data_IF_804847446549
#
_entry.id   IF_804847446549
#
_cell.length_a   1.000
_cell.length_b   1.000
_cell.length_c   1.000
_cell.angle_alpha   90.00
_cell.angle_beta   90.00
_cell.angle_gamma   90.00
#
_symmetry.space_group_name_H-M   'P 1'
#
loop_
_entity.id
_entity.type
_entity.pdbx_description
1 polymer ?
#
# COMPACT_ATOMS: atom_id res chain seq x y z
N UNK A 1 -24.96 -11.56 13.35
CA UNK A 1 -23.70 -12.48 12.58
C UNK A 1 -22.77 -11.90 13.49
N UNK A 2 -21.15 -12.70 13.82
CA UNK A 2 -20.18 -11.92 14.42
C UNK A 2 -19.11 -12.69 13.40
N UNK A 3 -17.69 -11.51 13.38
CA UNK A 3 -16.86 -11.68 12.24
C UNK A 3 -16.23 -12.60 12.56
N UNK A 4 -15.99 -13.47 11.72
CA UNK A 4 -15.23 -14.72 11.36
C UNK A 4 -14.28 -14.70 10.14
N UNK A 5 -13.58 -15.77 9.61
CA UNK A 5 -12.61 -16.34 8.45
C UNK A 5 -13.36 -16.31 7.38
N UNK A 6 -13.18 -15.50 6.10
CA UNK A 6 -14.56 -15.44 5.05
C UNK A 6 -15.50 -14.40 5.05
N UNK A 7 -15.49 -13.69 6.09
CA UNK A 7 -16.49 -12.53 5.73
C UNK A 7 -16.36 -10.85 5.55
N UNK A 8 -17.11 -10.62 4.98
CA UNK A 8 -16.63 -9.20 4.50
C UNK A 8 -17.42 -8.37 5.54
N UNK A 9 -16.72 -7.33 5.96
CA UNK A 9 -17.02 -6.49 7.40
C UNK A 9 -17.15 -5.07 6.80
N UNK A 10 -17.72 -4.29 6.66
CA UNK A 10 -17.42 -2.92 6.25
C UNK A 10 -17.80 -2.43 7.97
N UNK A 11 -16.72 -1.64 7.89
CA UNK A 11 -16.05 -0.46 9.28
C UNK A 11 -16.05 0.54 8.83
N UNK A 12 -16.52 1.75 10.14
CA UNK A 12 -15.42 2.80 10.28
C UNK A 12 -14.61 2.58 11.31
N UNK A 13 -13.62 3.65 11.04
CA UNK A 13 -12.27 3.13 12.37
C UNK A 13 -11.39 4.61 12.00
N UNK A 14 -10.99 4.85 13.12
CA UNK A 14 -10.04 6.20 13.11
C UNK A 14 -8.61 5.84 13.83
N UNK A 15 -7.81 6.18 13.46
CA UNK A 15 -6.65 5.77 13.65
C UNK A 15 -5.51 7.33 13.99
N UNK A 16 -5.06 7.43 15.31
CA UNK A 16 -4.06 7.91 15.99
C UNK A 16 -2.98 7.63 16.13
N UNK A 17 -2.18 8.55 16.31
CA UNK A 17 -0.54 8.25 17.00
C UNK A 17 -0.68 8.46 18.62
N UNK A 18 0.22 7.69 19.07
CA UNK A 18 0.61 8.27 20.19
C UNK A 18 0.47 9.58 20.69
N UNK A 19 1.09 10.37 20.12
CA UNK A 19 1.01 12.68 20.21
C UNK A 19 -0.41 12.32 19.64
N UNK A 20 -1.25 11.93 19.21
CA UNK A 20 -2.77 12.83 18.72
C UNK A 20 -2.76 12.97 17.89
N UNK A 21 -2.01 12.91 16.75
CA UNK A 21 -2.16 12.96 15.09
C UNK A 21 -2.88 11.84 14.71
N UNK A 22 -3.59 12.69 13.99
CA UNK A 22 -4.80 11.37 13.26
C UNK A 22 -4.09 11.39 11.48
N UNK A 23 -3.63 9.91 11.96
CA UNK A 23 -2.88 9.39 10.74
C UNK A 23 -4.02 9.08 9.45
N UNK A 24 -5.11 8.43 9.97
CA UNK A 24 -6.16 7.77 8.76
C UNK A 24 -7.59 7.17 9.50
N UNK A 25 -8.15 8.11 8.72
CA UNK A 25 -10.15 8.02 9.24
C UNK A 25 -10.99 7.38 8.25
N UNK A 26 -11.86 6.32 8.35
CA UNK A 26 -12.74 6.29 7.39
C UNK A 26 -14.16 6.50 8.52
N UNK A 27 -14.86 7.28 7.64
CA UNK A 27 -15.84 8.00 8.46
C UNK A 27 -17.38 6.36 8.26
N UNK A 28 -18.71 6.68 9.02
CA UNK A 28 -19.47 5.97 8.59
C UNK A 28 -20.21 6.52 6.98
N UNK A 29 -19.85 7.07 6.52
CA UNK A 29 -20.11 7.73 5.17
C UNK A 29 -19.59 6.74 4.16
N UNK A 30 -18.68 6.43 4.29
CA UNK A 30 -17.28 5.95 3.42
C UNK A 30 -16.82 4.90 4.20
N UNK A 31 -17.20 3.52 4.88
CA UNK A 31 -16.81 2.58 5.82
C UNK A 31 -15.72 2.12 4.86
N UNK A 32 -14.74 1.59 5.65
CA UNK A 32 -13.55 0.80 5.33
C UNK A 32 -14.02 -0.93 5.05
N UNK A 33 -14.45 -1.56 3.77
CA UNK A 33 -14.68 -2.64 3.37
C UNK A 33 -13.21 -3.96 2.93
N UNK A 34 -13.66 -4.98 3.75
CA UNK A 34 -12.11 -6.36 3.92
C UNK A 34 -12.83 -7.31 3.84
N UNK A 35 -12.27 -8.09 3.33
CA UNK A 35 -12.16 -9.66 3.97
C UNK A 35 -11.43 -10.16 5.06
N UNK A 36 -12.12 -10.45 5.71
CA UNK A 36 -11.33 -11.30 7.03
C UNK A 36 -10.55 -12.15 6.87
N UNK A 37 -9.50 -12.31 7.36
CA UNK A 37 -8.78 -13.63 7.30
C UNK A 37 -8.07 -13.68 5.54
N UNK A 38 -7.96 -12.65 5.19
CA UNK A 38 -6.78 -12.49 3.65
C UNK A 38 -5.87 -11.71 3.82
N UNK A 39 -5.56 -11.04 4.89
CA UNK A 39 -4.37 -10.50 5.17
C UNK A 39 -4.32 -9.28 4.63
N UNK A 40 -5.89 -8.33 4.18
CA UNK A 40 -5.45 -6.53 3.82
C UNK A 40 -5.47 -6.30 4.69
N UNK A 41 -5.45 -6.18 6.26
CA UNK A 41 -4.93 -5.65 7.19
C UNK A 41 -4.18 -6.41 8.31
N UNK A 42 -3.86 -5.60 9.08
CA UNK A 42 -2.63 -5.80 10.07
C UNK A 42 -3.49 -7.23 10.92
N UNK A 43 -2.39 -8.19 10.89
CA UNK A 43 -3.07 -9.14 11.57
C UNK A 43 -3.48 -9.19 12.88
N UNK A 44 -2.85 -8.40 13.76
CA UNK A 44 -3.29 -7.92 15.23
C UNK A 44 -4.84 -6.85 15.44
N UNK A 45 -4.77 -6.15 13.97
CA UNK A 45 -6.16 -5.40 13.72
C UNK A 45 -7.49 -6.97 13.34
N UNK A 46 -7.10 -7.78 12.79
CA UNK A 46 -7.88 -8.69 12.12
C UNK A 46 -8.05 -9.43 13.52
N UNK A 47 -7.50 -9.66 14.77
CA UNK A 47 -7.36 -10.83 15.62
C UNK A 47 -8.39 -10.28 16.52
N UNK A 48 -8.10 -8.99 16.87
CA UNK A 48 -9.13 -7.87 17.84
C UNK A 48 -10.33 -7.88 17.00
N UNK A 49 -10.34 -7.98 15.51
CA UNK A 49 -11.78 -7.64 15.33
C UNK A 49 -12.87 -8.92 15.36
N UNK A 50 -12.01 -9.90 15.10
CA UNK A 50 -12.65 -11.55 15.48
C UNK A 50 -13.70 -11.76 16.54
N UNK A 51 -14.72 -11.91 16.18
CA UNK A 51 -15.36 -12.36 17.30
C UNK A 51 -16.75 -10.94 18.04
N UNK A 52 -16.15 -9.60 17.14
CA UNK A 52 -17.24 -8.93 17.16
C UNK A 52 -18.20 -8.59 16.51
N UNK A 53 -19.39 -8.19 16.58
CA UNK A 53 -20.79 -8.03 15.93
C UNK A 53 -20.72 -6.51 15.54
N UNK A 54 -21.67 -6.40 14.57
CA UNK A 54 -22.63 -5.14 13.88
C UNK A 54 -23.23 -4.47 15.03
N UNK A 55 -22.68 -3.34 14.78
CA UNK A 55 -23.07 -1.91 15.93
C UNK A 55 -22.29 -2.10 17.33
N UNK A 56 -21.04 -2.94 16.97
CA UNK A 56 -19.78 -2.75 18.02
C UNK A 56 -19.10 -1.81 17.99
N UNK A 57 -18.90 -0.59 19.02
CA UNK A 57 -18.01 0.20 18.94
C UNK A 57 -16.65 -0.06 19.88
N UNK A 58 -15.32 -0.22 19.86
CA UNK A 58 -14.36 -0.54 20.48
C UNK A 58 -12.79 -0.17 20.03
N UNK A 59 -11.89 0.49 20.83
CA UNK A 59 -10.91 0.84 21.00
C UNK A 59 -9.45 0.13 20.96
N UNK A 60 -8.79 -0.28 19.97
CA UNK A 60 -7.98 -1.14 19.88
C UNK A 60 -6.61 -0.46 19.55
N UNK A 61 -5.79 -0.65 20.91
CA UNK A 61 -3.91 -0.25 20.81
C UNK A 61 -3.18 -1.06 19.87
N UNK A 62 -2.99 -1.01 19.02
CA UNK A 62 -1.88 -2.01 18.06
C UNK A 62 -0.37 -1.57 18.22
N UNK A 63 0.64 -1.89 19.26
CA UNK A 63 1.66 -1.75 19.14
C UNK A 63 2.56 -2.11 17.98
N UNK A 64 3.40 -1.13 16.85
CA UNK A 64 4.03 -1.47 15.99
C UNK A 64 2.92 -1.59 15.06
N UNK A 65 2.49 -1.25 14.46
CA UNK A 65 0.68 -1.00 13.42
C UNK A 65 1.12 -1.29 12.34
N UNK A 66 2.20 -0.75 12.24
CA UNK A 66 2.83 -1.19 10.66
C UNK A 66 4.30 -1.64 10.31
N UNK A 67 4.19 -2.18 11.42
CA UNK A 67 5.54 -3.49 11.67
C UNK A 67 6.36 -2.96 12.78
N UNK A 68 6.96 -3.54 13.17
CA UNK A 68 8.48 -3.25 14.07
C UNK A 68 9.32 -2.13 13.10
N UNK A 69 9.64 -1.06 14.23
CA UNK A 69 10.79 -0.62 13.72
C UNK A 69 12.41 -1.29 13.87
N UNK A 70 12.54 -1.67 11.94
CA UNK A 70 13.54 -2.66 12.14
C UNK A 70 15.19 -1.94 11.86
N UNK A 71 15.74 -1.85 12.94
CA UNK A 71 17.11 -1.34 13.15
C UNK A 71 17.95 -1.82 11.60
N UNK A 72 17.48 -2.43 11.40
CA UNK A 72 18.51 -3.52 9.90
C UNK A 72 18.12 -2.95 8.58
N UNK A 73 17.20 -2.14 8.63
CA UNK A 73 16.50 -1.40 7.53
C UNK A 73 17.28 -0.22 7.42
N UNK A 74 18.04 0.31 9.06
CA UNK A 74 18.58 1.72 9.04
C UNK A 74 19.74 1.03 8.66
N UNK A 75 20.42 1.76 7.71
CA UNK A 75 21.63 1.33 7.11
C UNK A 75 22.48 3.12 7.32
N UNK A 76 23.89 2.72 7.66
CA UNK A 76 24.91 3.83 7.46
C UNK A 76 25.82 3.58 6.86
N UNK A 77 25.51 4.39 5.43
CA UNK A 77 26.48 4.69 4.00
C UNK A 77 27.01 4.98 3.96
N UNK A 78 28.30 5.36 3.23
CA UNK A 78 29.25 6.22 3.10
C UNK A 78 28.42 7.38 2.11
N UNK A 79 28.43 8.99 2.41
CA UNK A 79 28.67 10.07 1.21
C UNK A 79 28.78 9.67 -0.17
N UNK A 80 29.98 8.95 -0.32
CA UNK A 80 30.28 8.50 -1.69
C UNK A 80 29.52 7.73 -2.07
N UNK A 81 28.56 7.17 -2.25
CA UNK A 81 27.30 6.40 -2.47
C UNK A 81 26.90 6.72 -3.50
N UNK A 82 26.33 8.13 -2.63
CA UNK A 82 25.19 8.97 -3.48
C UNK A 82 25.91 10.06 -4.72
N UNK A 83 26.40 8.85 -5.77
CA UNK A 83 27.35 9.75 -6.87
C UNK A 83 26.12 10.31 -7.30
N UNK A 84 26.52 11.72 -7.94
CA UNK A 84 25.92 12.76 -8.47
C UNK A 84 24.68 13.66 -7.85
N UNK A 85 24.69 13.34 -6.51
CA UNK A 85 23.97 14.36 -5.60
C UNK A 85 24.89 15.57 -4.86
N UNK A 86 24.64 16.56 -5.37
CA UNK A 86 25.40 18.19 -5.17
C UNK A 86 25.06 18.31 -3.22
N UNK A 87 23.82 17.98 -2.92
CA UNK A 87 23.29 18.32 -1.89
C UNK A 87 22.83 17.22 -0.88
N UNK A 88 23.37 16.62 -0.08
CA UNK A 88 22.95 16.02 0.86
C UNK A 88 21.93 16.60 1.71
N UNK A 89 20.44 16.10 2.07
CA UNK A 89 19.67 16.93 3.09
C UNK A 89 18.82 15.69 3.82
N UNK A 90 18.60 15.77 5.32
CA UNK A 90 18.19 14.94 5.99
C UNK A 90 16.61 15.24 5.69
N UNK A 91 15.84 14.25 5.34
CA UNK A 91 14.75 13.84 4.52
C UNK A 91 14.46 13.96 3.51
N UNK A 92 15.57 13.64 2.86
CA UNK A 92 15.24 13.42 1.14
C UNK A 92 15.09 11.95 1.25
N UNK A 93 14.69 11.29 -0.15
CA UNK A 93 14.07 10.15 -0.51
C UNK A 93 15.23 9.34 -1.52
N UNK A 94 15.52 8.27 -1.21
CA UNK A 94 16.46 7.61 -2.11
C UNK A 94 15.64 6.20 -2.26
N UNK A 95 15.96 5.39 -3.53
CA UNK A 95 16.09 4.02 -3.79
C UNK A 95 17.08 3.46 -3.30
N UNK A 96 17.26 2.60 -2.59
CA UNK A 96 18.67 2.05 -1.62
C UNK A 96 18.43 0.78 -2.43
N UNK A 97 19.33 -0.01 -3.73
CA UNK A 97 19.74 -1.12 -4.08
C UNK A 97 19.96 -2.18 -2.60
N UNK A 98 18.35 -2.72 -2.38
CA UNK A 98 19.39 -3.94 -1.11
C UNK A 98 19.20 -6.03 -1.50
N UNK A 99 20.03 -6.35 -0.65
CA UNK A 99 19.80 -7.67 -1.57
C UNK A 99 17.87 -7.89 -1.48
N UNK A 100 17.34 -7.51 -1.14
CA UNK A 100 15.71 -7.60 -1.22
C UNK A 100 15.39 -7.20 -2.74
N UNK A 101 16.20 -6.21 -3.05
CA UNK A 101 15.44 -5.33 -4.65
C UNK A 101 15.44 -3.58 -3.74
N UNK A 102 15.07 -2.79 -4.71
CA UNK A 102 15.13 -1.81 -4.80
C UNK A 102 14.30 -0.85 -3.87
N UNK A 103 14.66 -0.55 -2.43
CA UNK A 103 13.80 -0.01 -1.28
C UNK A 103 14.04 1.65 -1.21
N UNK A 104 12.64 1.99 -0.87
CA UNK A 104 12.74 3.40 -0.74
C UNK A 104 13.28 3.36 0.26
N UNK A 105 14.06 4.52 0.85
CA UNK A 105 14.88 5.01 2.50
C UNK A 105 14.56 6.75 1.92
N UNK A 106 15.01 7.29 3.23
CA UNK A 106 14.73 8.35 3.90
C UNK A 106 16.25 8.94 4.80
N UNK A 107 17.05 9.95 4.20
CA UNK A 107 17.88 9.83 5.22
C UNK A 107 17.16 10.49 6.15
N UNK A 108 17.80 10.12 7.69
CA UNK A 108 17.95 10.31 8.63
C UNK A 108 18.52 11.37 9.62
N UNK A 109 20.29 10.85 9.29
CA UNK A 109 21.18 11.85 9.77
C UNK A 109 22.12 11.99 8.86
N UNK A 110 23.10 13.17 8.78
CA UNK A 110 24.12 13.05 7.85
C UNK A 110 25.48 13.52 9.27
N UNK A 111 26.42 12.87 9.29
CA UNK A 111 27.12 12.87 10.48
C UNK A 111 28.95 12.54 9.33
N UNK A 112 29.30 13.81 8.93
CA UNK A 112 30.09 14.19 7.89
C UNK A 112 30.44 13.87 6.50
N UNK A 113 30.94 12.02 6.53
CA UNK A 113 30.98 11.45 5.82
C UNK A 113 30.23 10.46 5.53
N UNK A 114 29.41 10.07 6.69
CA UNK A 114 28.85 8.85 6.77
C UNK A 114 27.08 9.52 6.81
N UNK A 115 26.30 8.86 6.30
CA UNK A 115 24.62 8.94 5.88
C UNK A 115 24.38 7.89 6.41
N UNK A 116 22.78 8.54 7.56
CA UNK A 116 22.04 7.40 8.15
C UNK A 116 20.99 6.88 7.41
N UNK A 117 20.44 6.34 6.49
CA UNK A 117 18.87 6.41 5.54
C UNK A 117 18.57 5.27 6.14
N UNK A 118 17.19 5.43 6.84
CA UNK A 118 16.08 4.39 7.15
C UNK A 118 15.27 4.34 6.15
N UNK A 119 15.00 2.90 5.85
CA UNK A 119 14.03 2.29 4.87
C UNK A 119 12.53 2.03 5.90
N UNK A 120 12.83 2.48 6.87
CA UNK A 120 11.52 1.57 7.71
C UNK A 120 10.19 2.58 7.03
N UNK A 121 9.05 2.03 7.13
CA UNK A 121 7.65 3.14 6.77
C UNK A 121 7.83 4.03 7.90
N UNK A 122 7.30 5.45 7.55
CA UNK A 122 7.06 6.91 8.49
C UNK A 122 6.32 6.14 10.25
N UNK A 123 5.80 5.03 10.00
CA UNK A 123 4.74 4.77 10.72
C UNK A 123 5.21 3.29 11.33
N UNK A 124 6.44 2.83 10.86
CA UNK A 124 6.69 1.48 11.62
C UNK A 124 7.43 1.77 12.96
N UNK A 125 7.28 0.72 13.93
CA UNK A 125 7.39 1.03 15.55
C UNK A 125 6.67 2.10 16.39
N UNK A 126 5.18 2.83 15.71
CA UNK A 126 4.50 3.70 16.10
C UNK A 126 3.60 2.76 16.87
N UNK A 127 3.27 3.03 18.31
CA UNK A 127 1.80 2.20 19.00
C UNK A 127 0.81 3.66 18.52
N UNK A 128 -0.41 2.56 17.63
CA UNK A 128 -1.21 3.24 17.18
C UNK A 128 -2.75 3.02 17.55
N UNK A 129 -3.44 3.64 17.86
CA UNK A 129 -5.07 3.75 18.59
C UNK A 129 -5.90 3.75 17.53
N UNK A 130 -6.85 2.83 17.34
CA UNK A 130 -7.58 2.04 16.42
C UNK A 130 -8.78 2.65 16.92
N UNK A 131 -10.00 3.62 16.67
CA UNK A 131 -11.30 3.21 17.03
C UNK A 131 -11.97 2.53 16.23
N UNK A 132 -12.46 1.79 16.34
CA UNK A 132 -13.14 0.92 15.45
C UNK A 132 -14.87 1.05 15.73
N UNK A 133 -15.55 1.06 14.58
CA UNK A 133 -17.36 0.58 14.44
C UNK A 133 -17.15 -0.30 13.45
N UNK A 134 -17.75 -1.31 13.64
CA UNK A 134 -18.47 -2.32 12.90
C UNK A 134 -20.33 -1.68 12.46
N UNK A 135 -20.28 -1.52 10.92
CA UNK A 135 -21.29 -1.00 10.49
C UNK A 135 -22.44 -2.32 9.73
N UNK A 136 -21.29 -3.11 9.07
CA UNK A 136 -22.04 -4.55 8.73
C UNK A 136 -21.20 -5.76 8.15
N UNK A 137 -21.67 -6.87 8.35
CA UNK A 137 -20.63 -7.90 8.49
C UNK A 137 -21.56 -8.58 7.27
N UNK A 138 -21.22 -9.30 6.05
CA UNK A 138 -22.04 -10.04 5.04
C UNK A 138 -21.04 -11.55 4.70
N UNK A 139 -21.71 -12.33 4.45
CA UNK A 139 -20.97 -13.57 4.42
C UNK A 139 -19.90 -13.00 2.45
N UNK A 140 -18.71 -13.48 2.32
CA UNK A 140 -18.23 -13.49 1.16
C UNK A 140 -18.10 -14.21 0.17
N UNK A 141 -18.43 -14.03 -1.12
CA UNK A 141 -18.93 -14.67 -2.64
C UNK A 141 -17.51 -15.71 -2.94
N UNK A 142 -17.16 -17.25 -3.12
CA UNK A 142 -16.65 -17.84 -3.46
C UNK A 142 -15.50 -17.04 -4.61
N UNK A 143 -16.19 -16.30 -5.17
CA UNK A 143 -15.04 -15.51 -6.03
C UNK A 143 -14.37 -14.67 -5.33
N UNK A 144 -14.85 -13.64 -4.67
CA UNK A 144 -14.28 -13.02 -3.48
C UNK A 144 -12.77 -13.55 -2.81
N UNK A 145 -13.64 -14.55 -1.78
CA UNK A 145 -12.33 -15.25 -1.16
C UNK A 145 -11.64 -16.15 -2.00
N UNK A 146 -11.65 -16.32 -3.56
CA UNK A 146 -10.34 -16.65 -4.06
C UNK A 146 -9.68 -15.48 -5.06
N UNK A 147 -10.39 -14.41 -5.15
CA UNK A 147 -9.54 -13.01 -5.46
C UNK A 147 -8.82 -12.62 -4.40
N UNK A 148 -9.32 -12.55 -3.33
CA UNK A 148 -8.78 -11.87 -2.10
C UNK A 148 -9.21 -10.58 -1.61
N UNK A 149 -10.14 -10.33 -2.48
CA UNK A 149 -10.66 -8.87 -2.42
C UNK A 149 -12.11 -9.05 -2.53
N UNK A 150 -12.43 -7.60 -2.23
CA UNK A 150 -14.43 -7.21 -2.08
C UNK A 150 -14.55 -7.17 -3.68
N UNK A 151 -15.36 -7.24 -4.09
CA UNK A 151 -16.17 -6.92 -5.88
C UNK A 151 -17.16 -5.89 -4.77
N UNK A 152 -17.18 -4.50 -4.63
CA UNK A 152 -18.22 -4.08 -4.36
C UNK A 152 -18.73 -2.99 -5.49
N UNK A 153 -19.51 -2.74 -5.48
CA UNK A 153 -20.70 -1.93 -6.13
C UNK A 153 -19.86 -0.93 -7.28
N UNK A 154 -18.86 0.12 -6.94
CA UNK A 154 -18.04 0.29 -7.65
C UNK A 154 -16.83 -0.66 -8.10
N UNK A 155 -17.29 -1.24 -9.05
CA UNK A 155 -16.42 -2.17 -9.91
C UNK A 155 -15.36 -1.61 -10.26
N UNK A 156 -14.07 -1.85 -9.63
CA UNK A 156 -12.39 -1.92 -9.53
C UNK A 156 -12.56 -3.09 -10.51
N UNK A 157 -13.04 -3.07 -11.85
CA UNK A 157 -12.85 -3.85 -12.97
C UNK A 157 -11.44 -3.62 -12.96
N UNK A 158 -10.34 -4.51 -12.65
CA UNK A 158 -9.11 -4.46 -13.04
C UNK A 158 -9.30 -6.21 -13.60
N UNK A 159 -10.60 -6.20 -14.77
CA UNK A 159 -9.96 -6.70 -15.42
C UNK A 159 -8.50 -7.04 -16.14
N UNK A 160 -7.71 -8.41 -15.99
CA UNK A 160 -6.65 -8.84 -16.17
C UNK A 160 -6.38 -8.76 -17.74
N UNK A 161 -6.59 -7.23 -18.62
CA UNK A 161 -5.98 -7.27 -19.44
C UNK A 161 -4.75 -7.05 -19.77
N UNK A 162 -4.02 -8.32 -19.91
CA UNK A 162 -2.31 -7.73 -20.41
C UNK A 162 -1.58 -6.74 -21.46
N UNK A 163 -0.43 -6.53 -20.75
CA UNK A 163 0.30 -5.63 -21.51
C UNK A 163 0.01 -4.25 -21.58
N UNK A 164 0.26 -3.29 -20.20
CA UNK A 164 0.68 -2.25 -19.99
C UNK A 164 1.81 -1.73 -20.01
N UNK A 165 2.16 -1.74 -21.71
CA UNK A 165 3.61 -0.89 -21.87
C UNK A 165 3.76 0.61 -21.57
N UNK A 166 4.20 0.89 -20.15
CA UNK A 166 3.77 2.81 -19.50
C UNK A 166 4.96 3.00 -20.02
N UNK A 167 5.05 3.75 -21.66
CA UNK A 167 5.74 4.33 -22.07
C UNK A 167 5.45 5.57 -22.88
N UNK A 168 4.96 6.67 -22.70
CA UNK A 168 4.39 7.83 -23.57
C UNK A 168 3.85 8.52 -22.77
N UNK A 169 4.58 9.86 -22.33
CA UNK A 169 3.72 11.32 -22.21
C UNK A 169 3.64 11.86 -23.95
N UNK A 170 2.68 12.02 -23.84
CA UNK A 170 1.84 12.21 -25.52
C UNK A 170 2.01 14.03 -24.99
N UNK A 171 3.18 14.71 -25.15
CA UNK A 171 3.18 15.99 -25.52
C UNK A 171 2.23 16.50 -26.78
N UNK A 172 1.44 17.25 -26.70
CA UNK A 172 1.06 17.49 -28.03
C UNK A 172 1.46 18.57 -28.82
N UNK A 173 1.88 17.88 -30.22
CA UNK A 173 2.29 18.85 -31.31
C UNK A 173 1.66 18.44 -32.62
N UNK A 174 0.93 19.10 -32.88
CA UNK A 174 0.52 19.19 -34.13
C UNK A 174 1.88 18.46 -35.39
N UNK A 175 1.75 17.67 -36.80
CA UNK A 175 2.24 17.75 -37.21
C UNK A 175 1.51 16.63 -38.70
N UNK A 176 1.16 17.00 -39.78
CA UNK A 176 0.28 16.79 -40.62
C UNK A 176 1.44 15.56 -41.77
N UNK A 177 0.88 14.05 -41.81
CA UNK A 177 1.35 13.70 -43.45
C UNK A 177 1.05 12.52 -43.45
N UNK A 178 -0.33 11.91 -44.62
CA UNK A 178 0.11 11.09 -45.39
C UNK A 178 0.06 9.61 -45.28
N UNK A 179 -0.47 8.96 -45.73
CA UNK A 179 -0.66 7.77 -46.47
C UNK A 179 -0.81 6.34 -45.56
N UNK A 180 -1.94 5.89 -45.56
CA UNK A 180 -1.86 4.50 -45.81
C UNK A 180 -2.29 3.39 -47.06
N UNK A 181 -1.02 2.93 -46.91
CA UNK A 181 -0.96 2.09 -48.10
C UNK A 181 -0.37 0.54 -47.16
N UNK A 182 -1.04 -0.10 -47.65
CA UNK A 182 -2.02 -1.11 -48.84
C UNK A 182 -0.89 -2.29 -48.89
N UNK A 183 -1.66 -3.36 -48.27
CA UNK A 183 -1.24 -4.89 -48.79
C UNK A 183 -0.28 -5.92 -48.27
N UNK A 184 -0.64 -6.76 -48.12
CA UNK A 184 0.66 -8.09 -47.59
C UNK A 184 0.47 -9.16 -46.80
N UNK A 185 -0.29 -9.90 -47.13
CA UNK A 185 -0.66 -11.54 -46.56
C UNK A 185 0.39 -11.72 -46.40
N UNK A 186 1.27 -12.93 -45.31
CA UNK A 186 2.17 -13.15 -45.67
C UNK A 186 2.63 -14.17 -44.00
N UNK A 187 2.63 -15.20 -43.79
CA UNK A 187 2.75 -16.10 -42.69
C UNK A 187 3.65 -15.63 -41.64
N UNK A 188 2.82 -15.75 -40.55
CA UNK A 188 3.57 -15.85 -39.22
C UNK A 188 3.91 -16.97 -38.73
N UNK A 189 4.94 -17.55 -38.25
CA UNK A 189 5.38 -18.64 -37.97
C UNK A 189 6.99 -18.46 -37.39
N UNK A 190 7.17 -19.17 -35.87
CA UNK A 190 8.13 -19.52 -35.10
C UNK A 190 9.46 -18.59 -35.24
N UNK A 191 9.79 -18.27 -33.77
CA UNK A 191 10.36 -19.02 -32.60
C UNK A 191 9.91 -18.43 -31.41
#
# INVERSE_FOLDING_TARGET
MKIAKNTVVSMAYQVRTTDGVLVDEATAAAPLEYLQGAGNLLQDLEKALEGHQVGDKFEVEIINAYGDFNDALVQNVPRDVFVGVDELEVGMRFFADTDQGSLPVEITAIDGDNVTVDGNHMLAGQDLKFNVEILAIREATEDEIAHGHIHGEHGHDHGHGGCGCGGHSHEDEDDESTGCCGGGHGGCGCH
#
